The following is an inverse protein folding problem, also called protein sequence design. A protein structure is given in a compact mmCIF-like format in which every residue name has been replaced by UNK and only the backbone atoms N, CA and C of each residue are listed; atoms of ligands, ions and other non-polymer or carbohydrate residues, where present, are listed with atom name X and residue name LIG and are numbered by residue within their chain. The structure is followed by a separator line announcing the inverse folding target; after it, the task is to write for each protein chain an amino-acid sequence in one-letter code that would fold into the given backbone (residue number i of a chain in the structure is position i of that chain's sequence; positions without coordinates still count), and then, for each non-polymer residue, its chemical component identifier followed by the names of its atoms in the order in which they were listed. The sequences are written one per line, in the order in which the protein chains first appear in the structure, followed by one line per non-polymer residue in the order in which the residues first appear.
data_IF_339817163973
#
_entry.id   IF_339817163973
#
_cell.length_a   1.000
_cell.length_b   1.000
_cell.length_c   1.000
_cell.angle_alpha   90.00
_cell.angle_beta   90.00
_cell.angle_gamma   90.00
#
_symmetry.space_group_name_H-M   'P 1'
#
loop_
_entity.id
_entity.type
_entity.pdbx_description
1 polymer ?
#
# COMPACT_ATOMS: atom_id res chain seq x y z
N UNK A 1 18.22 -17.27 -16.10
CA UNK A 1 17.00 -18.26 -16.24
C UNK A 1 16.52 -18.63 -17.46
N UNK A 2 17.08 -18.83 -18.40
CA UNK A 2 16.60 -19.43 -19.65
C UNK A 2 15.51 -19.63 -20.39
N UNK A 3 15.09 -18.26 -20.49
CA UNK A 3 13.30 -17.28 -20.97
C UNK A 3 12.58 -18.12 -20.78
N UNK A 4 11.91 -17.66 -19.27
CA UNK A 4 11.40 -17.66 -18.60
C UNK A 4 9.81 -17.27 -18.93
N UNK A 5 8.97 -17.86 -18.55
CA UNK A 5 7.16 -17.11 -18.93
C UNK A 5 7.07 -16.52 -17.19
N UNK A 6 6.90 -14.90 -17.43
CA UNK A 6 6.91 -14.57 -16.41
C UNK A 6 5.49 -14.24 -16.07
N UNK A 7 5.01 -14.53 -14.76
CA UNK A 7 3.68 -14.41 -14.57
C UNK A 7 3.37 -13.19 -13.82
N UNK A 8 2.24 -12.15 -14.09
CA UNK A 8 2.36 -10.76 -13.58
C UNK A 8 0.84 -10.66 -12.75
N UNK A 9 0.94 -10.42 -11.59
CA UNK A 9 -0.43 -9.82 -10.71
C UNK A 9 -0.77 -8.89 -11.00
N UNK A 10 0.11 -8.21 -11.02
CA UNK A 10 -0.05 -6.41 -10.77
C UNK A 10 -0.10 -6.03 -12.00
N UNK A 11 -1.15 -5.09 -12.54
CA UNK A 11 -1.94 -5.14 -13.89
C UNK A 11 -0.89 -3.51 -14.20
N UNK A 12 -0.56 -2.78 -13.24
CA UNK A 12 0.51 -1.82 -13.66
C UNK A 12 2.01 -2.51 -14.22
N UNK A 13 2.46 -3.40 -13.78
CA UNK A 13 3.76 -4.57 -13.84
C UNK A 13 3.55 -5.11 -15.51
N UNK A 14 2.17 -6.05 -15.57
CA UNK A 14 1.73 -6.10 -16.96
C UNK A 14 1.93 -5.52 -18.16
N UNK A 15 1.20 -3.88 -17.65
CA UNK A 15 1.59 -3.22 -19.22
C UNK A 15 3.17 -2.64 -18.74
N UNK A 16 3.74 -2.19 -18.40
CA UNK A 16 4.76 -1.83 -18.13
C UNK A 16 6.22 -3.39 -18.85
N UNK A 17 5.94 -4.68 -18.97
CA UNK A 17 6.48 -5.53 -19.49
C UNK A 17 6.25 -5.71 -20.91
N UNK A 18 4.62 -5.30 -21.19
CA UNK A 18 4.24 -5.57 -22.29
C UNK A 18 5.02 -4.33 -23.30
N UNK A 19 5.24 -3.18 -22.72
CA UNK A 19 5.26 -2.25 -23.49
C UNK A 19 7.23 -2.29 -23.09
N UNK A 20 7.70 -2.32 -22.48
CA UNK A 20 9.09 -2.11 -22.50
C UNK A 20 10.05 -3.53 -22.52
N UNK A 21 9.21 -4.55 -22.58
CA UNK A 21 10.39 -5.71 -22.64
C UNK A 21 9.47 -7.46 -23.83
N UNK A 22 9.10 -6.64 -24.73
CA UNK A 22 8.45 -7.56 -25.81
C UNK A 22 8.55 -8.70 -26.22
N UNK A 23 10.16 -9.05 -26.36
CA UNK A 23 10.61 -9.95 -26.03
C UNK A 23 10.30 -11.02 -24.93
N UNK A 24 9.78 -10.86 -23.89
CA UNK A 24 10.03 -11.89 -22.41
C UNK A 24 8.43 -11.90 -22.44
N UNK A 25 8.24 -13.72 -22.79
CA UNK A 25 6.88 -14.07 -22.44
C UNK A 25 6.04 -13.65 -21.11
N UNK A 26 4.96 -13.51 -21.40
CA UNK A 26 4.17 -12.53 -19.92
C UNK A 26 2.99 -13.28 -20.17
N UNK A 27 2.37 -13.47 -18.48
CA UNK A 27 1.20 -13.82 -18.91
C UNK A 27 0.70 -13.22 -17.77
N UNK A 28 -0.76 -13.17 -17.18
CA UNK A 28 -1.50 -12.59 -15.89
C UNK A 28 -1.91 -13.49 -15.86
N UNK A 29 -1.56 -13.09 -14.24
CA UNK A 29 -2.37 -14.05 -13.03
C UNK A 29 -3.63 -14.60 -13.54
N UNK A 30 -4.00 -13.69 -13.82
CA UNK A 30 -6.03 -13.62 -13.55
C UNK A 30 -6.25 -14.59 -15.09
N UNK A 31 -5.30 -14.42 -15.92
CA UNK A 31 -5.73 -15.47 -17.21
C UNK A 31 -5.58 -16.50 -16.76
N UNK A 32 -4.33 -16.97 -16.02
CA UNK A 32 -4.43 -18.25 -15.42
C UNK A 32 -5.07 -18.72 -14.54
N UNK A 33 -5.54 -18.15 -13.05
CA UNK A 33 -6.76 -18.30 -12.86
C UNK A 33 -8.02 -19.32 -13.50
N UNK A 34 -8.32 -18.35 -14.13
CA UNK A 34 -9.62 -18.51 -15.02
C UNK A 34 -9.30 -19.58 -15.98
N UNK A 35 -7.92 -19.99 -16.11
CA UNK A 35 -7.43 -21.05 -17.38
C UNK A 35 -7.09 -22.64 -16.61
N UNK A 36 -6.97 -22.50 -15.20
CA UNK A 36 -5.99 -23.57 -14.79
C UNK A 36 -7.31 -24.01 -13.32
N UNK A 37 -8.19 -22.87 -13.08
CA UNK A 37 -9.12 -22.77 -11.90
C UNK A 37 -8.36 -22.31 -10.61
N UNK A 38 -9.16 -22.05 -9.49
CA UNK A 38 -8.88 -21.37 -8.62
C UNK A 38 -8.94 -22.31 -7.42
N UNK A 39 -8.37 -22.19 -5.87
CA UNK A 39 -8.48 -23.06 -5.32
C UNK A 39 -9.95 -23.92 -4.41
N UNK A 40 -9.96 -25.10 -4.32
CA UNK A 40 -11.44 -25.03 -4.05
C UNK A 40 -12.02 -24.93 -3.21
N UNK A 41 -11.19 -24.74 -1.70
CA UNK A 41 -11.62 -23.74 -0.84
C UNK A 41 -12.60 -22.44 -0.73
N UNK A 42 -12.14 -21.97 -2.37
CA UNK A 42 -12.68 -20.64 -2.65
C UNK A 42 -14.10 -20.58 -3.09
N UNK A 43 -14.27 -22.00 -3.76
CA UNK A 43 -15.62 -22.08 -4.43
C UNK A 43 -16.37 -23.14 -3.30
N UNK A 44 -15.90 -23.37 -2.05
CA UNK A 44 -16.79 -24.68 -1.56
C UNK A 44 -17.25 -23.37 -0.21
N UNK A 45 -16.98 -21.71 0.07
CA UNK A 45 -18.03 -21.03 0.05
C UNK A 45 -19.32 -20.05 0.07
N UNK A 46 -19.67 -21.06 -1.64
CA UNK A 46 -20.23 -20.55 -2.68
C UNK A 46 -21.93 -21.52 -2.38
N UNK A 47 -22.34 -21.76 -0.97
CA UNK A 47 -23.88 -22.06 -1.21
C UNK A 47 -24.93 -21.33 -1.12
N UNK A 48 -24.50 -20.00 -1.30
CA UNK A 48 -25.65 -18.98 -1.20
C UNK A 48 -24.85 -18.56 -2.21
N UNK A 49 -25.86 -17.11 -3.14
CA UNK A 49 -26.21 -16.72 -4.18
C UNK A 49 -25.48 -14.91 -3.08
N UNK A 50 -23.94 -14.65 -3.93
CA UNK A 50 -23.34 -13.68 -3.21
C UNK A 50 -24.48 -12.60 -3.48
N UNK A 51 -23.97 -11.45 -2.61
CA UNK A 51 -24.78 -10.28 -2.99
C UNK A 51 -24.11 -9.62 -4.17
N UNK A 52 -24.57 -8.63 -5.32
CA UNK A 52 -23.92 -8.14 -6.25
C UNK A 52 -22.39 -7.51 -5.82
N UNK A 53 -21.88 -7.46 -7.20
CA UNK A 53 -20.55 -6.94 -6.58
C UNK A 53 -20.54 -5.44 -7.98
N UNK A 54 -19.39 -4.73 -7.85
CA UNK A 54 -19.38 -3.86 -9.02
C UNK A 54 -17.75 -3.87 -9.20
N UNK A 55 -16.94 -4.31 -10.58
CA UNK A 55 -16.24 -4.04 -11.05
C UNK A 55 -15.39 -3.16 -11.05
N UNK A 56 -14.01 -2.70 -10.44
CA UNK A 56 -13.39 -1.83 -10.72
C UNK A 56 -11.99 -2.08 -11.93
N UNK A 57 -12.37 -2.23 -13.30
CA UNK A 57 -10.76 -2.23 -14.03
C UNK A 57 -9.56 -1.42 -14.02
N UNK A 58 -8.55 -2.03 -13.85
CA UNK A 58 -7.16 -0.95 -13.84
C UNK A 58 -7.09 -0.38 -14.88
N UNK A 59 -6.95 1.23 -14.69
CA UNK A 59 -6.66 2.01 -16.14
C UNK A 59 -5.12 1.10 -16.85
N UNK A 60 -4.26 0.21 -15.86
CA UNK A 60 -3.24 -0.05 -17.14
C UNK A 60 -3.90 -1.41 -18.01
N UNK A 61 -4.75 -1.84 -17.54
CA UNK A 61 -5.64 -3.19 -18.20
C UNK A 61 -6.89 -2.53 -18.95
N UNK A 62 -6.84 -1.70 -19.15
CA UNK A 62 -8.27 -0.70 -19.83
C UNK A 62 -8.38 -1.25 -21.73
N UNK A 63 -6.74 -1.65 -22.00
CA UNK A 63 -6.97 -2.17 -23.07
C UNK A 63 -6.43 -3.86 -23.22
N UNK A 64 -6.87 -4.35 -22.45
CA UNK A 64 -6.62 -5.34 -22.15
C UNK A 64 -7.94 -6.52 -21.90
N UNK A 65 -9.11 -6.89 -22.85
CA UNK A 65 -10.20 -7.11 -22.50
C UNK A 65 -9.80 -8.66 -22.19
N UNK A 66 -8.97 -9.52 -22.68
CA UNK A 66 -8.83 -10.56 -22.19
C UNK A 66 -8.58 -10.91 -20.66
N UNK A 67 -8.14 -10.02 -19.99
CA UNK A 67 -7.70 -9.79 -18.81
C UNK A 67 -8.69 -9.45 -17.70
N UNK A 68 -10.04 -8.60 -18.67
CA UNK A 68 -10.88 -8.22 -18.14
C UNK A 68 -12.42 -9.22 -17.86
N UNK A 69 -11.99 -9.77 -18.66
CA UNK A 69 -13.10 -11.20 -19.24
C UNK A 69 -12.29 -12.13 -17.84
N UNK A 70 -11.21 -12.35 -17.82
CA UNK A 70 -10.38 -13.18 -16.66
C UNK A 70 -11.04 -12.80 -15.43
N UNK A 71 -10.86 -11.93 -15.11
CA UNK A 71 -11.62 -11.03 -13.59
C UNK A 71 -12.94 -11.35 -13.29
N UNK A 72 -13.62 -11.10 -14.17
CA UNK A 72 -15.24 -11.31 -14.39
C UNK A 72 -15.58 -12.96 -14.45
N UNK A 73 -15.07 -13.23 -15.44
CA UNK A 73 -14.71 -15.07 -15.04
C UNK A 73 -14.82 -15.82 -14.04
N UNK A 74 -13.49 -15.30 -12.73
CA UNK A 74 -13.32 -15.47 -11.73
C UNK A 74 -14.16 -15.44 -10.78
N UNK A 75 -15.16 -13.83 -11.10
CA UNK A 75 -16.16 -13.68 -9.73
C UNK A 75 -17.13 -14.29 -10.18
N UNK A 76 -17.75 -14.89 -11.65
CA UNK A 76 -18.36 -15.77 -11.82
C UNK A 76 -18.64 -17.27 -11.48
N UNK A 77 -17.03 -17.79 -11.36
CA UNK A 77 -17.04 -19.15 -10.28
C UNK A 77 -17.36 -19.09 -8.83
N UNK A 78 -16.68 -17.88 -8.30
CA UNK A 78 -17.23 -17.44 -7.22
C UNK A 78 -18.44 -17.56 -6.58
N UNK A 79 -19.59 -17.33 -7.38
CA UNK A 79 -20.83 -17.11 -7.12
C UNK A 79 -21.02 -15.50 -7.14
N UNK A 80 -20.47 -15.05 -7.64
CA UNK A 80 -21.08 -13.77 -7.71
C UNK A 80 -21.71 -12.75 -9.09
N UNK A 81 -22.92 -12.46 -8.45
CA UNK A 81 -23.49 -11.78 -9.48
C UNK A 81 -22.41 -9.70 -9.79
N UNK A 82 -22.61 -9.63 -11.04
CA UNK A 82 -21.39 -8.73 -11.43
C UNK A 82 -22.48 -6.71 -12.03
N UNK A 83 -22.67 -6.61 -11.35
CA UNK A 83 -23.06 -5.22 -11.43
C UNK A 83 -21.75 -4.41 -12.45
N UNK A 84 -21.85 -3.77 -13.79
CA UNK A 84 -21.06 -3.11 -14.23
C UNK A 84 -21.39 -1.71 -13.83
N UNK A 85 -20.05 -0.97 -13.68
CA UNK A 85 -19.98 0.32 -13.68
C UNK A 85 -20.20 0.99 -14.75
N UNK A 86 -20.87 2.57 -15.08
CA UNK A 86 -20.98 2.92 -15.86
C UNK A 86 -19.84 3.13 -16.58
N UNK A 87 -18.82 3.38 -16.50
CA UNK A 87 -17.43 3.68 -16.33
C UNK A 87 -16.37 1.87 -16.78
N UNK A 88 -17.10 1.74 -17.01
CA UNK A 88 -16.03 -0.03 -17.07
C UNK A 88 -15.19 -0.15 -18.34
N UNK A 89 -14.46 -1.35 -18.47
CA UNK A 89 -13.86 -2.11 -19.53
C UNK A 89 -12.50 -0.82 -20.12
N UNK A 90 -12.42 -0.91 -21.48
CA UNK A 90 -12.23 0.28 -22.04
C UNK A 90 -12.53 1.60 -21.93
N UNK A 91 -13.93 2.07 -21.20
CA UNK A 91 -13.93 3.24 -20.57
C UNK A 91 -13.45 3.16 -19.25
N UNK A 92 -12.87 2.32 -18.45
CA UNK A 92 -12.63 2.68 -17.12
C UNK A 92 -11.58 3.73 -16.87
N UNK A 93 -12.00 4.43 -15.82
CA UNK A 93 -11.45 5.48 -15.37
C UNK A 93 -9.94 5.42 -14.09
N UNK A 94 -8.99 6.25 -14.29
CA UNK A 94 -7.95 5.88 -13.40
C UNK A 94 -7.77 6.45 -11.91
N UNK A 95 -7.99 5.87 -11.08
CA UNK A 95 -8.36 5.95 -9.14
C UNK A 95 -7.23 7.29 -8.83
N UNK A 96 -6.83 8.32 -9.38
CA UNK A 96 -5.84 9.20 -9.62
C UNK A 96 -4.66 8.92 -8.71
N UNK A 97 -4.03 7.64 -8.71
CA UNK A 97 -2.62 7.46 -8.48
C UNK A 97 -2.03 7.19 -9.97
N UNK A 98 -2.37 6.56 -10.91
CA UNK A 98 -1.26 6.28 -11.78
C UNK A 98 -0.89 8.20 -12.17
N UNK A 99 -0.19 8.40 -12.84
CA UNK A 99 0.87 9.60 -13.17
C UNK A 99 0.58 11.12 -11.63
N UNK A 100 0.88 9.97 -10.94
CA UNK A 100 1.16 10.80 -9.68
C UNK A 100 0.13 11.97 -9.33
N UNK A 101 -1.33 12.48 -9.63
CA UNK A 101 -1.67 13.15 -9.72
C UNK A 101 -2.22 13.53 -8.09
N UNK A 102 -1.95 12.27 -6.88
CA UNK A 102 -2.50 12.60 -5.87
C UNK A 102 -1.12 13.29 -4.94
N UNK A 103 0.13 13.58 -5.49
CA UNK A 103 1.18 13.68 -5.13
C UNK A 103 1.06 15.58 -6.05
N UNK A 104 0.82 15.84 -6.77
CA UNK A 104 0.54 16.95 -7.52
C UNK A 104 -0.74 17.77 -7.41
N UNK A 105 -1.70 17.20 -7.10
CA UNK A 105 -2.94 18.08 -6.58
C UNK A 105 -3.83 17.28 -5.78
N UNK A 106 -3.57 17.31 -4.27
CA UNK A 106 -4.21 16.15 -3.73
C UNK A 106 -5.49 16.51 -3.73
N UNK A 107 -6.44 17.86 -3.42
CA UNK A 107 -7.84 17.91 -3.67
C UNK A 107 -7.87 17.51 -5.10
N UNK A 108 -7.79 17.39 -5.93
CA UNK A 108 -8.23 16.88 -7.50
C UNK A 108 -8.31 15.50 -7.19
N UNK A 109 -7.26 14.96 -7.49
CA UNK A 109 -7.48 13.79 -6.86
C UNK A 109 -8.68 13.26 -5.99
N UNK A 110 -8.68 13.65 -4.85
CA UNK A 110 -9.86 12.70 -3.98
C UNK A 110 -11.11 13.18 -4.53
N UNK A 111 -11.05 14.78 -5.27
CA UNK A 111 -12.34 14.54 -6.08
C UNK A 111 -12.35 13.63 -7.10
N UNK A 112 -11.37 13.36 -7.31
CA UNK A 112 -11.85 12.29 -8.66
C UNK A 112 -12.34 10.79 -8.11
N UNK A 113 -11.55 10.38 -6.65
CA UNK A 113 -11.61 9.21 -6.29
C UNK A 113 -13.40 9.45 -5.30
N UNK A 114 -13.47 10.81 -5.03
CA UNK A 114 -15.22 10.67 -4.86
C UNK A 114 -16.34 10.57 -5.51
N UNK A 115 -15.75 10.99 -6.56
CA UNK A 115 -16.98 10.90 -7.84
C UNK A 115 -16.87 9.44 -8.52
N UNK A 116 -15.69 8.74 -8.44
CA UNK A 116 -15.97 6.85 -8.73
C UNK A 116 -16.89 6.46 -7.58
N UNK A 117 -16.65 6.63 -6.39
CA UNK A 117 -17.04 5.90 -5.48
C UNK A 117 -18.73 5.71 -5.06
N UNK A 118 -19.14 7.02 -5.77
CA UNK A 118 -20.39 7.52 -5.48
C UNK A 118 -21.10 6.64 -7.07
N UNK A 119 -20.50 5.94 -7.68
CA UNK A 119 -21.05 5.49 -9.25
C UNK A 119 -21.64 4.46 -9.28
N UNK A 120 -21.93 3.10 -7.73
CA UNK A 120 -22.06 2.37 -7.51
C UNK A 120 -22.35 2.17 -6.07
N UNK A 121 -23.54 1.59 -5.40
CA UNK A 121 -23.41 1.85 -3.70
C UNK A 121 -23.39 0.00 -3.28
N UNK A 122 -22.82 -1.03 -4.21
CA UNK A 122 -22.24 -2.11 -4.17
C UNK A 122 -21.19 -2.00 -3.77
N UNK A 123 -20.28 -3.54 -3.02
CA UNK A 123 -18.88 -3.42 -2.57
C UNK A 123 -17.92 -3.42 -4.33
N UNK A 124 -16.91 -2.83 -4.14
CA UNK A 124 -15.79 -2.89 -5.23
C UNK A 124 -15.54 -4.20 -4.91
N UNK A 125 -14.64 -4.41 -6.39
CA UNK A 125 -14.07 -5.80 -6.48
C UNK A 125 -13.13 -4.78 -7.57
N UNK A 126 -11.43 -5.21 -7.30
CA UNK A 126 -10.54 -5.12 -8.28
C UNK A 126 -9.19 -5.84 -8.28
N UNK A 127 -8.51 -5.93 -9.51
CA UNK A 127 -7.43 -6.83 -9.16
C UNK A 127 -5.86 -5.91 -9.45
N UNK A 128 -6.40 -4.65 -8.86
CA UNK A 128 -5.09 -3.60 -8.43
C UNK A 128 -5.51 -3.11 -7.19
N UNK A 129 -4.09 -3.73 -6.46
CA UNK A 129 -3.80 -3.14 -4.72
C UNK A 129 -4.58 -1.61 -5.21
N UNK A 130 -3.93 -0.72 -5.72
CA UNK A 130 -3.57 0.19 -5.43
C UNK A 130 -4.65 1.12 -5.99
N UNK A 131 -5.92 0.33 -6.70
CA UNK A 131 -7.33 1.00 -7.04
C UNK A 131 -8.42 0.35 -5.82
N UNK A 132 -8.28 -0.22 -4.93
CA UNK A 132 -8.21 -0.78 -3.89
C UNK A 132 -8.38 0.20 -2.69
N UNK A 133 -6.49 0.42 -2.26
CA UNK A 133 -6.50 1.11 -1.21
C UNK A 133 -6.80 2.71 -1.87
N UNK A 134 -7.03 3.07 -2.96
CA UNK A 134 -7.45 5.10 -3.06
C UNK A 134 -8.83 4.64 -2.90
N UNK A 135 -9.81 3.46 -3.08
CA UNK A 135 -11.15 3.83 -2.94
C UNK A 135 -11.51 3.25 -1.33
N UNK A 136 -10.50 2.45 -0.58
CA UNK A 136 -10.78 1.85 0.61
C UNK A 136 -10.88 3.48 1.75
N UNK A 137 -9.25 3.64 1.22
CA UNK A 137 -9.30 5.18 1.87
C UNK A 137 -10.22 6.89 1.95
N UNK A 138 -11.39 6.53 1.17
CA UNK A 138 -12.17 7.66 0.95
C UNK A 138 -13.56 6.83 1.79
N UNK A 139 -13.95 5.49 2.11
CA UNK A 139 -14.61 4.92 2.82
C UNK A 139 -15.19 4.00 1.98
N UNK A 140 -15.13 3.40 0.53
CA UNK A 140 -15.71 2.92 -0.56
C UNK A 140 -15.30 1.39 0.00
N UNK A 141 -16.19 0.63 0.36
CA UNK A 141 -15.68 -0.77 0.61
C UNK A 141 -15.81 -1.88 -0.67
N UNK A 142 -14.26 -1.82 -0.51
CA UNK A 142 -13.54 -2.27 -1.15
C UNK A 142 -12.35 -3.60 -1.43
N UNK A 143 -12.42 -4.71 -2.26
CA UNK A 143 -12.28 -5.79 -1.71
C UNK A 143 -10.68 -6.38 -3.60
N UNK A 144 -9.87 -6.59 -3.15
CA UNK A 144 -8.96 -7.30 -4.06
C UNK A 144 -9.82 -8.52 -4.24
N UNK A 145 -9.71 -8.74 -6.14
CA UNK A 145 -10.06 -10.01 -6.01
C UNK A 145 -8.79 -11.19 -5.79
N UNK A 146 -7.58 -11.19 -4.73
CA UNK A 146 -7.23 -12.10 -4.11
C UNK A 146 -7.86 -12.31 -2.61
N UNK A 147 -8.40 -11.28 -2.29
CA UNK A 147 -9.54 -11.33 -1.06
C UNK A 147 -10.38 -11.91 -0.84
N UNK A 148 -11.02 -11.97 -2.24
CA UNK A 148 -12.22 -13.04 -2.20
C UNK A 148 -11.96 -14.28 -2.37
N UNK A 149 -10.53 -14.74 -3.03
CA UNK A 149 -9.73 -15.97 -3.58
C UNK A 149 -9.15 -16.80 -1.96
N UNK A 150 -8.40 -15.98 -1.44
CA UNK A 150 -7.71 -16.14 -0.06
C UNK A 150 -8.49 -15.70 1.25
N UNK A 151 -9.26 -14.89 1.12
CA UNK A 151 -9.90 -14.22 2.45
C UNK A 151 -10.55 -15.09 3.19
N UNK A 152 -10.93 -14.67 4.48
CA UNK A 152 -11.69 -15.74 4.89
C UNK A 152 -13.15 -14.78 5.32
N UNK A 153 -12.68 -13.72 6.45
CA UNK A 153 -13.80 -12.80 6.89
C UNK A 153 -14.06 -11.38 5.23
N UNK A 154 -14.77 -11.72 4.29
CA UNK A 154 -14.99 -10.41 3.75
C UNK A 154 -15.22 -9.46 3.99
N UNK A 155 -16.09 -9.53 4.73
CA UNK A 155 -17.02 -7.81 5.23
C UNK A 155 -15.68 -7.26 5.97
N UNK A 156 -14.86 -7.79 7.10
CA UNK A 156 -13.76 -6.97 7.80
C UNK A 156 -12.59 -6.52 6.04
N UNK A 157 -12.91 -7.55 5.54
CA UNK A 157 -11.28 -7.61 4.08
C UNK A 157 -12.29 -6.24 3.76
N UNK A 158 -13.27 -6.23 3.23
CA UNK A 158 -14.00 -4.77 2.26
C UNK A 158 -14.48 -3.78 3.24
N UNK A 159 -14.06 -3.60 4.36
CA UNK A 159 -14.02 -2.17 5.24
C UNK A 159 -12.55 -1.55 5.97
N UNK A 160 -11.67 -2.96 5.37
CA UNK A 160 -10.21 -2.62 5.66
C UNK A 160 -9.92 -1.55 5.11
N UNK A 161 -9.53 -0.64 5.96
CA UNK A 161 -8.65 0.50 5.44
C UNK A 161 -6.81 0.02 4.80
N UNK A 162 -6.93 1.16 3.78
CA UNK A 162 -5.50 0.97 3.37
C UNK A 162 -4.40 1.09 3.99
N UNK A 163 -3.61 0.43 3.93
CA UNK A 163 -2.19 0.17 5.13
C UNK A 163 -1.44 2.13 4.51
N UNK A 164 -0.94 2.12 5.59
CA UNK A 164 -0.03 3.37 5.52
C UNK A 164 1.58 3.17 5.07
N UNK A 165 2.27 4.24 4.81
CA UNK A 165 3.62 4.04 4.21
C UNK A 165 4.31 3.45 5.25
N UNK A 166 4.48 3.80 6.12
CA UNK A 166 5.51 2.77 7.35
C UNK A 166 5.09 1.52 7.49
N UNK A 167 3.11 0.87 7.85
CA UNK A 167 2.82 -0.12 7.02
C UNK A 167 3.40 -1.13 6.11
N UNK A 168 3.16 -0.37 4.87
CA UNK A 168 3.97 -0.94 3.32
C UNK A 168 5.40 -1.69 3.34
N UNK A 169 6.20 -0.98 4.40
CA UNK A 169 7.47 -0.78 4.29
C UNK A 169 7.59 -2.20 5.41
N UNK A 170 7.01 -2.49 6.40
CA UNK A 170 7.01 -3.21 6.97
C UNK A 170 6.49 -4.76 6.54
N UNK A 171 5.08 -4.39 6.47
CA UNK A 171 4.89 -5.54 5.39
C UNK A 171 5.46 -6.30 4.33
N UNK A 172 6.04 -5.42 3.33
CA UNK A 172 7.32 -6.04 2.54
C UNK A 172 8.54 -6.95 3.25
N UNK A 173 9.27 -6.16 4.54
CA UNK A 173 10.21 -6.52 5.20
C UNK A 173 9.96 -7.78 5.93
N UNK A 174 8.67 -7.50 6.58
CA UNK A 174 7.89 -9.45 7.08
C UNK A 174 7.78 -10.77 5.88
N UNK A 175 7.20 -9.94 4.86
CA UNK A 175 7.19 -10.77 4.20
C UNK A 175 8.46 -11.34 3.44
N UNK A 176 9.49 -10.41 3.40
CA UNK A 176 10.69 -10.85 2.37
C UNK A 176 11.90 -11.89 3.70
N UNK A 177 11.20 -11.43 4.80
CA UNK A 177 12.01 -12.24 5.92
C UNK A 177 11.07 -13.78 6.02
N UNK A 178 9.88 -13.82 6.19
CA UNK A 178 8.96 -15.18 5.92
C UNK A 178 8.90 -16.11 4.55
N UNK A 179 9.97 -15.63 3.53
CA UNK A 179 10.12 -16.21 2.45
C UNK A 179 11.71 -16.69 2.42
N UNK A 180 12.60 -15.60 2.80
CA UNK A 180 13.88 -15.85 2.84
C UNK A 180 13.88 -17.23 3.56
N UNK A 181 13.46 -17.09 4.89
CA UNK A 181 13.55 -18.49 5.95
C UNK A 181 12.76 -19.55 5.41
N UNK A 182 11.44 -19.43 4.59
CA UNK A 182 10.50 -20.56 4.37
C UNK A 182 10.80 -21.16 2.86
N UNK A 183 11.48 -20.78 2.09
CA UNK A 183 11.63 -21.30 1.16
C UNK A 183 12.91 -21.53 0.64
N UNK A 184 14.14 -20.36 1.22
CA UNK A 184 15.25 -20.56 1.08
C UNK A 184 16.47 -21.00 2.32
N UNK A 185 15.88 -21.26 3.30
CA UNK A 185 16.49 -21.15 4.79
C UNK A 185 17.82 -20.29 5.22
N UNK A 186 17.23 -18.95 4.87
CA UNK A 186 18.20 -17.95 4.90
C UNK A 186 17.47 -16.92 6.16
N UNK A 187 18.14 -16.81 6.49
CA UNK A 187 17.81 -15.38 7.65
C UNK A 187 18.28 -14.17 6.92
N UNK A 188 17.63 -13.06 7.36
CA UNK A 188 17.92 -11.86 7.47
C UNK A 188 18.37 -11.07 8.60
N UNK A 189 19.88 -10.62 8.55
CA UNK A 189 20.76 -10.56 9.41
C UNK A 189 20.66 -9.00 9.42
N UNK A 190 20.83 -8.63 11.11
CA UNK A 190 20.71 -7.01 10.73
C UNK A 190 19.52 -6.40 10.89
N UNK A 191 18.79 -6.25 11.86
CA UNK A 191 17.82 -5.23 12.47
C UNK A 191 19.08 -3.97 12.71
N UNK A 192 19.22 -2.83 11.99
CA UNK A 192 18.94 -1.28 12.30
C UNK A 192 18.91 -1.21 13.78
N UNK A 193 19.76 -0.64 14.27
CA UNK A 193 19.47 -0.36 16.33
C UNK A 193 18.38 0.14 16.44
N UNK A 194 18.15 1.66 15.33
CA UNK A 194 16.79 2.37 15.20
C UNK A 194 15.24 1.67 15.60
N UNK A 195 15.70 0.14 14.89
CA UNK A 195 14.38 -0.67 14.38
C UNK A 195 13.94 -1.08 15.86
N UNK A 196 14.53 -0.80 17.17
CA UNK A 196 14.35 -1.40 18.30
C UNK A 196 13.80 -0.57 18.78
N UNK A 197 13.67 1.08 18.42
CA UNK A 197 12.73 2.20 18.74
C UNK A 197 11.74 1.48 19.61
N UNK A 198 10.59 1.90 20.47
CA UNK A 198 9.56 1.58 20.56
C UNK A 198 8.95 3.34 20.92
N UNK A 199 8.15 3.14 19.50
CA UNK A 199 7.20 4.60 19.94
C UNK A 199 5.67 4.51 20.00
N UNK A 200 5.13 5.29 20.87
CA UNK A 200 4.03 5.69 20.86
C UNK A 200 3.87 6.85 20.11
N UNK A 201 2.58 6.68 18.64
CA UNK A 201 2.23 7.57 18.19
C UNK A 201 0.73 7.62 19.03
N UNK A 202 0.07 8.95 18.88
CA UNK A 202 -1.11 8.96 18.86
C UNK A 202 -2.04 9.68 17.32
N UNK A 203 -2.99 8.62 17.17
CA UNK A 203 -3.91 8.48 15.32
C UNK A 203 -3.35 10.32 14.92
N UNK A 204 -4.05 10.94 15.59
CA UNK A 204 -4.04 12.25 14.61
C UNK A 204 -2.35 12.66 14.25
N UNK A 205 -1.25 12.09 15.38
CA UNK A 205 -0.11 12.54 14.73
C UNK A 205 0.35 11.58 13.57
N UNK A 206 -0.21 10.19 14.31
CA UNK A 206 -0.12 9.24 12.63
C UNK A 206 -0.73 9.76 11.33
N UNK A 207 -1.83 10.32 11.37
CA UNK A 207 -2.58 10.53 10.17
C UNK A 207 -1.77 12.23 9.50
N UNK A 208 -1.33 12.78 10.32
CA UNK A 208 -0.20 14.00 9.79
C UNK A 208 1.11 13.25 9.17
N UNK A 209 1.55 12.41 9.81
CA UNK A 209 2.97 11.84 9.27
C UNK A 209 2.37 11.32 7.95
N UNK A 210 0.96 10.84 7.41
CA UNK A 210 1.43 9.75 6.41
C UNK A 210 0.62 10.81 5.48
N UNK A 211 0.32 11.88 5.91
CA UNK A 211 -0.06 13.22 4.88
C UNK A 211 1.21 13.40 4.56
N UNK A 212 1.98 13.68 5.17
CA UNK A 212 3.31 14.48 5.02
C UNK A 212 4.37 13.11 4.50
N UNK A 213 3.96 12.19 4.34
CA UNK A 213 5.03 11.02 3.68
C UNK A 213 6.07 10.61 4.88
N UNK A 214 6.07 10.42 5.74
CA UNK A 214 6.97 10.69 7.01
C UNK A 214 6.86 9.00 7.34
N UNK A 215 7.95 8.44 7.50
CA UNK A 215 7.69 6.83 7.93
C UNK A 215 8.34 6.93 9.31
N UNK A 216 7.86 6.00 9.96
CA UNK A 216 8.14 5.50 11.16
C UNK A 216 9.36 5.06 11.29
N UNK A 217 10.38 4.70 10.45
CA UNK A 217 11.53 4.55 10.75
C UNK A 217 12.49 5.61 10.18
N UNK A 218 12.41 6.60 8.96
CA UNK A 218 12.88 7.91 9.72
C UNK A 218 12.90 8.62 11.08
N UNK A 219 11.77 8.60 12.05
CA UNK A 219 11.65 9.30 12.88
C UNK A 219 12.73 8.09 14.30
N UNK A 220 12.83 6.69 13.80
CA UNK A 220 13.34 6.33 14.55
C UNK A 220 14.87 6.50 14.70
N UNK A 221 15.45 6.71 12.94
CA UNK A 221 16.46 6.92 12.95
C UNK A 221 16.70 8.50 13.39
N UNK A 222 16.20 9.69 13.68
CA UNK A 222 16.39 10.92 14.42
C UNK A 222 16.77 10.64 15.63
N UNK A 223 15.23 9.84 16.42
CA UNK A 223 15.62 9.55 17.59
C UNK A 223 17.13 8.81 18.55
N UNK A 224 16.96 7.37 17.39
CA UNK A 224 18.21 6.82 17.69
C UNK A 224 20.00 8.01 17.52
N UNK A 225 20.03 8.78 16.51
CA UNK A 225 21.16 9.43 16.88
C UNK A 225 20.65 10.75 17.73
N UNK A 226 19.82 11.20 17.83
CA UNK A 226 19.62 11.95 19.07
C UNK A 226 20.24 11.73 20.44
N UNK A 227 19.44 10.01 20.77
CA UNK A 227 20.07 9.62 21.92
C UNK A 227 21.57 9.03 21.96
N UNK A 228 21.95 8.84 21.20
CA UNK A 228 23.44 8.46 20.73
C UNK A 228 24.58 9.55 21.11
N UNK A 229 24.04 10.66 20.32
CA UNK A 229 25.21 11.60 20.49
C UNK A 229 24.61 12.93 21.38
N UNK A 230 23.05 13.15 21.79
CA UNK A 230 23.36 13.86 22.59
C UNK A 230 22.49 15.10 21.81
N UNK A 231 22.51 15.03 20.37
CA UNK A 231 22.28 16.35 19.26
C UNK A 231 20.77 16.66 19.14
N UNK A 232 20.14 17.25 20.17
CA UNK A 232 18.82 17.32 20.35
C UNK A 232 18.27 18.73 21.35
N UNK A 233 17.52 19.60 21.21
CA UNK A 233 17.39 20.83 21.47
C UNK A 233 15.63 20.27 22.64
N UNK A 234 15.91 20.81 23.71
CA UNK A 234 14.76 20.89 24.69
C UNK A 234 14.42 22.45 24.79
N UNK A 235 13.09 21.78 24.69
CA UNK A 235 11.75 23.11 24.35
C UNK A 235 11.53 23.30 25.76
N UNK A 236 12.04 24.08 26.53
CA UNK A 236 11.35 24.43 27.95
C UNK A 236 10.13 24.62 28.74
N UNK A 237 9.39 25.12 27.71
CA UNK A 237 7.52 25.32 27.67
C UNK A 237 6.98 24.02 27.81
N UNK A 238 7.05 22.98 27.12
CA UNK A 238 6.85 21.89 26.85
C UNK A 238 7.15 20.94 27.33
N UNK A 239 8.65 20.73 27.84
CA UNK A 239 9.29 19.63 27.97
C UNK A 239 10.05 18.43 27.51
N UNK A 240 9.65 18.82 25.53
CA UNK A 240 9.61 18.02 23.93
C UNK A 240 11.29 18.01 23.85
N UNK A 241 11.55 17.55 23.54
CA UNK A 241 13.09 17.30 22.65
C UNK A 241 12.80 17.54 21.40
N UNK A 242 13.47 18.05 20.56
CA UNK A 242 13.39 18.40 19.11
C UNK A 242 15.06 17.68 18.92
N UNK A 243 14.65 17.00 17.74
CA UNK A 243 15.78 16.38 16.84
C UNK A 243 15.80 16.30 15.56
N UNK A 244 17.08 16.39 14.71
CA UNK A 244 16.91 16.21 13.84
C UNK A 244 18.12 15.17 12.84
N UNK A 245 17.38 14.78 11.59
CA UNK A 245 18.87 13.48 11.43
C UNK A 245 18.22 13.60 9.63
N UNK A 246 19.54 13.79 8.81
CA UNK A 246 19.43 13.89 7.31
C UNK A 246 19.96 12.61 7.14
N UNK A 247 18.99 11.31 6.83
CA UNK A 247 19.26 9.77 6.41
C UNK A 247 19.86 9.98 5.07
N UNK A 248 19.36 10.94 3.79
CA UNK A 248 19.80 10.74 2.49
C UNK A 248 19.42 12.09 2.18
N UNK A 249 18.67 12.08 0.49
CA UNK A 249 18.49 13.99 0.36
C UNK A 249 17.47 15.01 1.19
N UNK A 250 16.82 14.30 2.12
CA UNK A 250 15.54 14.93 3.56
C UNK A 250 16.09 14.75 4.47
N UNK A 251 15.82 16.16 5.35
CA UNK A 251 16.42 16.54 6.63
C UNK A 251 14.35 16.26 7.53
N UNK A 252 14.81 14.98 8.23
CA UNK A 252 13.77 15.07 9.33
C UNK A 252 14.05 15.48 10.30
N UNK A 253 12.89 16.36 11.57
CA UNK A 253 12.53 16.44 12.34
C UNK A 253 11.50 15.94 13.39
N UNK A 254 11.91 15.25 14.04
CA UNK A 254 11.09 14.96 15.66
C UNK A 254 10.88 15.64 16.41
N UNK A 255 9.76 16.03 17.05
CA UNK A 255 9.52 16.20 18.56
C UNK A 255 8.60 15.40 19.22
N UNK A 256 9.48 14.58 20.32
CA UNK A 256 9.31 13.29 21.51
C UNK A 256 9.62 13.82 22.75
N UNK A 257 9.16 13.06 23.46
CA UNK A 257 9.29 12.96 24.63
C UNK A 257 9.76 11.27 25.33
N UNK A 258 10.30 10.69 25.95
CA UNK A 258 10.70 10.01 26.83
C UNK A 258 9.68 9.38 27.90
N UNK A 259 9.33 8.15 27.62
CA UNK A 259 8.37 7.91 28.72
C UNK A 259 8.16 6.17 29.01
N UNK A 260 8.91 5.94 30.11
CA UNK A 260 9.39 4.79 30.35
C UNK A 260 10.75 4.47 29.32
N UNK A 261 10.36 2.89 28.89
CA UNK A 261 11.29 2.37 27.63
C UNK A 261 11.01 2.78 26.14
N UNK A 262 10.02 3.81 25.95
CA UNK A 262 8.88 4.23 24.52
C UNK A 262 9.33 5.70 24.52
N UNK A 263 9.30 6.19 23.37
CA UNK A 263 9.50 7.30 22.64
C UNK A 263 7.84 8.01 22.41
N UNK A 264 7.25 8.70 23.10
CA UNK A 264 6.37 9.73 22.28
C UNK A 264 6.39 10.88 21.68
N UNK A 265 5.95 10.09 20.24
CA UNK A 265 5.95 10.95 19.03
C UNK A 265 5.04 12.35 19.25
N UNK A 266 4.58 13.54 19.58
CA UNK A 266 4.16 14.23 19.28
C UNK A 266 3.92 15.05 18.07
N UNK A 267 5.29 15.66 17.19
CA UNK A 267 4.96 16.12 15.82
C UNK A 267 6.91 15.35 15.12
N UNK A 268 6.15 15.40 13.64
CA UNK A 268 7.67 15.33 12.97
C UNK A 268 7.40 15.71 11.53
N UNK A 269 8.17 17.37 10.76
CA UNK A 269 8.21 17.12 9.71
C UNK A 269 9.58 16.97 8.98
N UNK A 270 9.35 17.60 7.48
CA UNK A 270 11.02 17.20 6.57
C UNK A 270 11.04 18.65 5.76
N UNK A 271 12.25 18.68 5.88
CA UNK A 271 12.60 19.92 5.00
C UNK A 271 13.77 19.26 4.08
N UNK A 272 13.74 19.49 2.39
CA UNK A 272 14.80 19.05 1.79
C UNK A 272 15.82 20.20 1.67
N UNK A 273 16.81 20.10 3.12
CA UNK A 273 18.04 21.34 3.26
C UNK A 273 18.71 19.99 4.45
N UNK A 274 20.15 21.12 4.13
CA UNK A 274 21.44 20.69 5.37
C UNK A 274 21.83 21.79 6.42
N UNK A 275 21.60 20.82 7.50
CA UNK A 275 22.03 21.85 8.58
C UNK A 275 23.01 21.08 8.69
N UNK A 276 24.07 23.21 8.71
CA UNK A 276 25.71 23.00 8.78
C UNK A 276 25.50 23.19 10.07
N UNK A 277 26.33 22.01 10.55
CA UNK A 277 26.71 21.96 12.41
C UNK A 277 28.16 22.40 12.19
N UNK A 278 28.71 23.51 12.88
CA UNK A 278 29.65 23.98 13.35
C UNK A 278 30.29 23.14 14.41
N UNK A 279 30.87 22.30 14.24
CA UNK A 279 31.80 21.35 15.58
C UNK A 279 32.52 22.64 16.26
N UNK A 280 31.96 22.91 16.77
CA UNK A 280 33.12 24.14 17.75
C UNK A 280 33.93 22.59 18.59
N UNK A 281 34.97 22.13 17.87
CA UNK A 281 36.40 21.96 18.22
C UNK A 281 36.63 22.39 19.60
#
# INVERSE_FOLDING_TARGET
LGAPQVVLACSSCYQVFKANLPDVKIVSLWELYDRLGIPDRALAAGGETKSAVSVHDPCATRYAGHIQDSARNILRRLGYQIEELPLSREKTECCSYGGLMWLANRELAQAVVRRRISASQADYVTYCAVCRDFFAAQGKRTLHLLDLIYGQDLNHLAERKSPGYSQRHENRARLKRKLLKELWGEDMDGQAAYAAIRLIIADDVQERLEQRLILVEDIQQVIELAERTGSKLLNRQTGHWLAHHRPNAVTYWVEYTLHGDAFVVHNAYSHRMQVAEDVKV
#
